data_IF_600010088178
#
_entry.id   IF_600010088178
#
_cell.length_a   1.000
_cell.length_b   1.000
_cell.length_c   1.000
_cell.angle_alpha   90.00
_cell.angle_beta   90.00
_cell.angle_gamma   90.00
#
_symmetry.space_group_name_H-M   'P 1'
#
loop_
_entity.id
_entity.type
_entity.pdbx_description
1 polymer ?
#
# COMPACT_ATOMS: atom_id res chain seq x y z
N UNK A 1 5.71 5.82 11.83
CA UNK A 1 4.24 5.01 11.26
C UNK A 1 3.58 5.98 10.04
N UNK A 2 3.92 5.70 8.81
CA UNK A 2 3.93 6.82 7.75
C UNK A 2 2.78 6.82 6.75
N UNK A 3 2.34 7.78 6.79
CA UNK A 3 0.93 7.92 5.78
C UNK A 3 1.38 8.28 4.35
N UNK A 4 0.29 7.32 3.43
CA UNK A 4 0.59 8.08 2.05
C UNK A 4 -0.93 7.60 0.90
N UNK A 5 -0.92 7.59 -0.32
CA UNK A 5 -1.93 7.06 -0.76
C UNK A 5 -1.62 5.65 -1.36
N UNK A 6 -2.65 5.36 -1.29
CA UNK A 6 -3.01 3.79 -2.02
C UNK A 6 -4.10 4.06 -2.70
N UNK A 7 -3.67 3.16 -4.16
CA UNK A 7 -4.38 2.85 -5.40
C UNK A 7 -5.21 1.69 -5.22
N UNK A 8 -6.30 1.22 -5.02
CA UNK A 8 -6.88 0.06 -5.21
C UNK A 8 -7.02 -0.31 -6.77
N UNK A 9 -6.68 -1.24 -7.61
CA UNK A 9 -7.17 -1.13 -9.08
C UNK A 9 -7.85 -3.19 -8.70
N UNK A 10 -9.24 -3.09 -9.20
CA UNK A 10 -9.70 -4.40 -9.90
C UNK A 10 -9.25 -4.55 -11.24
N UNK A 11 -8.36 -5.82 -10.75
CA UNK A 11 -7.90 -6.08 -12.64
C UNK A 11 -9.05 -6.61 -13.10
N UNK A 12 -10.27 -6.87 -13.02
CA UNK A 12 -11.56 -7.64 -13.72
C UNK A 12 -12.13 -6.33 -14.32
N UNK A 13 -12.29 -5.26 -13.59
CA UNK A 13 -13.49 -4.44 -13.94
C UNK A 13 -12.97 -3.28 -14.10
N UNK A 14 -11.66 -3.02 -14.09
CA UNK A 14 -10.54 -1.92 -13.80
C UNK A 14 -10.88 -0.64 -12.96
N UNK A 15 -11.58 -0.93 -12.03
CA UNK A 15 -12.39 0.29 -11.14
C UNK A 15 -10.95 0.30 -9.83
N UNK A 16 -10.56 1.53 -10.35
CA UNK A 16 -9.78 2.90 -9.35
C UNK A 16 -10.40 3.10 -8.07
N UNK A 17 -9.84 2.73 -7.11
CA UNK A 17 -10.02 3.42 -5.85
C UNK A 17 -8.75 4.26 -4.72
N UNK A 18 -9.24 4.92 -4.55
CA UNK A 18 -7.86 5.65 -3.50
C UNK A 18 -8.19 5.63 -2.07
N UNK A 19 -7.19 5.44 -1.36
CA UNK A 19 -7.18 5.61 -0.11
C UNK A 19 -6.65 6.64 0.68
N UNK A 20 -6.39 7.50 1.56
CA UNK A 20 -5.18 7.99 2.34
C UNK A 20 -5.27 6.65 3.78
N UNK A 21 -4.09 6.77 3.45
CA UNK A 21 -3.68 5.23 4.61
C UNK A 21 -2.69 5.90 5.21
N UNK A 22 -2.29 4.57 6.43
CA UNK A 22 -0.92 4.99 6.98
C UNK A 22 -0.47 2.95 7.34
N UNK A 23 0.98 3.46 7.05
CA UNK A 23 1.37 1.90 7.18
C UNK A 23 2.09 2.18 8.38
N UNK A 24 2.51 0.10 8.90
CA UNK A 24 3.32 -0.01 10.15
C UNK A 24 3.87 -1.20 9.89
N UNK A 25 4.87 -1.30 10.25
CA UNK A 25 5.39 -3.20 9.92
C UNK A 25 5.05 -3.56 11.30
N UNK A 26 5.39 -4.87 10.85
CA UNK A 26 5.11 -5.99 11.94
C UNK A 26 6.30 -7.14 11.45
N UNK A 27 6.64 -8.18 12.29
CA UNK A 27 7.31 -9.12 12.27
C UNK A 27 6.87 -10.06 10.48
N UNK A 28 7.89 -9.42 9.70
CA UNK A 28 7.74 -10.19 8.50
C UNK A 28 6.50 -9.49 7.36
N UNK A 29 6.09 -9.08 8.33
CA UNK A 29 4.49 -8.16 7.40
C UNK A 29 4.39 -6.70 7.41
N UNK A 30 3.26 -6.07 6.29
CA UNK A 30 2.81 -4.60 6.40
C UNK A 30 1.61 -4.74 6.80
N UNK A 31 1.55 -3.97 7.83
CA UNK A 31 -0.03 -3.96 7.77
C UNK A 31 -0.58 -2.38 7.43
N UNK A 32 -1.63 -1.97 6.42
CA UNK A 32 -2.03 -0.89 6.53
C UNK A 32 -3.56 -0.90 6.58
N UNK A 33 -3.78 0.53 6.83
CA UNK A 33 -5.18 0.67 7.11
C UNK A 33 -5.80 2.46 6.37
N UNK A 34 -6.63 2.80 6.25
CA UNK A 34 -7.47 3.76 5.62
C UNK A 34 -7.52 4.40 6.89
N UNK A 35 -7.00 5.81 7.03
CA UNK A 35 -7.17 6.36 7.63
C UNK A 35 -8.44 7.26 7.97
N UNK A 36 -8.98 7.13 6.67
CA UNK A 36 -10.63 7.90 6.70
C UNK A 36 -11.81 7.35 6.85
N UNK A 37 -12.48 7.71 8.04
CA UNK A 37 -13.59 6.68 8.81
C UNK A 37 -14.84 6.30 7.45
N UNK A 38 -14.98 7.29 6.69
CA UNK A 38 -15.84 7.04 5.40
C UNK A 38 -15.49 6.26 4.53
N UNK A 39 -14.55 5.53 4.30
CA UNK A 39 -13.83 4.55 3.50
C UNK A 39 -12.89 3.46 4.35
N UNK A 40 -13.02 2.79 5.12
CA UNK A 40 -13.08 1.56 5.69
C UNK A 40 -11.42 0.97 4.74
N UNK A 41 -10.52 0.52 5.00
CA UNK A 41 -9.95 -0.45 4.44
C UNK A 41 -8.78 -0.99 5.19
N UNK A 42 -8.35 -2.39 5.70
CA UNK A 42 -7.47 -2.68 6.31
C UNK A 42 -6.93 -3.69 5.51
N UNK A 43 -5.70 -3.64 5.59
CA UNK A 43 -4.72 -5.01 4.77
C UNK A 43 -3.22 -5.22 5.02
N UNK A 44 -3.20 -6.49 5.18
CA UNK A 44 -2.12 -7.04 5.57
C UNK A 44 -1.11 -7.76 4.56
N UNK A 45 0.13 -7.36 4.33
CA UNK A 45 0.74 -7.60 3.24
C UNK A 45 2.48 -8.43 3.91
N UNK A 46 2.63 -9.49 3.34
CA UNK A 46 3.74 -10.19 3.97
C UNK A 46 4.94 -9.08 3.08
N UNK A 47 6.26 -8.68 4.25
CA UNK A 47 6.89 -7.75 3.22
C UNK A 47 7.56 -8.70 1.84
N UNK A 48 7.95 -9.90 1.35
CA UNK A 48 8.24 -10.80 0.52
C UNK A 48 7.40 -10.54 -0.67
N UNK A 49 5.67 -10.12 -0.56
CA UNK A 49 4.74 -9.89 -0.92
C UNK A 49 4.91 -8.07 -2.25
N UNK A 50 5.56 -7.30 -1.49
CA UNK A 50 6.23 -6.04 -1.93
C UNK A 50 7.01 -6.17 -3.38
N UNK A 51 6.75 -5.37 -4.28
CA UNK A 51 7.70 -4.84 -5.47
C UNK A 51 7.68 -3.64 -5.17
N UNK A 52 9.27 -2.96 -4.82
CA UNK A 52 9.43 -1.61 -4.23
C UNK A 52 10.04 -1.17 -5.48
N UNK A 53 10.19 -0.23 -5.84
CA UNK A 53 10.83 0.67 -7.16
C UNK A 53 11.02 2.32 -6.43
N UNK A 54 11.99 2.68 -7.09
CA UNK A 54 11.91 4.48 -6.56
C UNK A 54 11.00 5.77 -6.74
N UNK A 55 10.06 4.93 -7.24
CA UNK A 55 8.49 5.98 -7.22
C UNK A 55 7.14 4.88 -6.73
N UNK A 56 7.45 3.82 -7.01
CA UNK A 56 5.93 3.20 -6.34
C UNK A 56 6.59 2.26 -5.72
N UNK A 57 5.72 1.38 -4.72
CA UNK A 57 5.81 0.04 -4.26
C UNK A 57 4.10 -0.60 -4.58
N UNK A 58 4.18 -1.96 -4.94
CA UNK A 58 3.23 -2.55 -5.45
C UNK A 58 3.03 -3.79 -4.66
N UNK A 59 1.71 -4.51 -4.35
CA UNK A 59 1.57 -6.05 -4.27
C UNK A 59 0.11 -5.83 -5.07
N UNK A 60 -0.11 -7.58 -5.14
CA UNK A 60 -1.03 -8.03 -6.13
C UNK A 60 -1.36 -8.83 -5.04
N UNK A 61 -2.83 -9.11 -4.97
CA UNK A 61 -3.90 -10.02 -4.22
C UNK A 61 -4.99 -10.52 -4.88
N UNK A 62 -5.11 -11.75 -5.40
CA UNK A 62 -6.02 -12.17 -6.48
C UNK A 62 -5.60 -11.32 -7.49
N UNK A 63 -7.19 -10.65 -7.84
CA UNK A 63 -7.50 -9.55 -8.85
C UNK A 63 -7.73 -8.48 -8.51
N UNK A 64 -7.18 -8.08 -7.28
CA UNK A 64 -6.68 -6.64 -6.81
C UNK A 64 -5.04 -6.28 -6.92
N UNK A 65 -4.74 -5.18 -7.89
CA UNK A 65 -3.44 -4.79 -7.55
C UNK A 65 -3.58 -3.45 -6.57
N UNK A 66 -2.29 -3.32 -5.72
CA UNK A 66 -2.35 -2.03 -4.86
C UNK A 66 -1.03 -1.41 -5.18
N UNK A 67 -1.31 0.11 -5.30
CA UNK A 67 0.02 1.19 -5.74
C UNK A 67 -0.34 1.98 -4.81
N UNK A 68 1.32 1.94 -3.91
CA UNK A 68 1.14 3.11 -3.42
C UNK A 68 2.27 4.19 -4.37
N UNK A 69 1.66 5.04 -3.86
CA UNK A 69 2.05 6.40 -4.88
C UNK A 69 2.94 6.99 -3.83
N UNK A 70 3.92 8.07 -4.13
CA UNK A 70 5.04 9.25 -3.28
C UNK A 70 3.99 10.38 -3.69
N UNK A 71 3.51 10.83 -3.67
CA UNK A 71 2.90 12.17 -3.77
C UNK A 71 2.86 12.73 -2.57
N UNK A 72 3.13 12.10 -1.30
CA UNK A 72 3.43 12.72 -0.24
C UNK A 72 4.99 12.38 1.14
N UNK A 73 6.22 11.89 -0.24
CA UNK A 73 7.25 11.30 -0.01
C UNK A 73 7.67 10.60 1.27
N UNK A 74 6.51 9.89 2.21
CA UNK A 74 7.05 9.10 3.09
C UNK A 74 6.58 7.96 3.05
N UNK A 75 6.21 7.50 2.39
CA UNK A 75 5.47 6.02 2.06
C UNK A 75 6.27 5.05 1.21
N UNK A 76 6.52 5.48 0.32
CA UNK A 76 6.77 4.78 -0.58
C UNK A 76 8.56 4.50 -0.07
N UNK A 77 9.00 5.49 0.04
CA UNK A 77 10.53 5.68 1.22
C UNK A 77 10.44 4.59 2.10
N UNK A 78 10.08 4.43 2.90
CA UNK A 78 9.90 4.16 4.07
C UNK A 78 9.48 2.30 3.34
N UNK A 79 8.51 2.18 3.01
CA UNK A 79 8.05 0.58 2.46
C UNK A 79 9.36 0.03 1.90
N UNK A 80 10.16 0.76 1.24
CA UNK A 80 11.62 0.26 0.28
C UNK A 80 12.18 -0.03 1.86
N UNK A 81 12.86 0.66 2.49
CA UNK A 81 14.05 0.46 3.95
C UNK A 81 13.04 -0.88 4.42
N UNK A 82 11.53 -1.28 4.41
CA UNK A 82 11.26 -2.64 5.11
C UNK A 82 11.40 -3.77 4.51
N UNK A 83 11.32 -3.62 3.09
CA UNK A 83 11.87 -4.82 1.99
C UNK A 83 13.29 -5.28 2.15
N UNK A 84 14.30 -3.76 2.28
CA UNK A 84 15.42 -3.93 2.16
C UNK A 84 15.97 -4.40 3.50
#
# INVERSE_FOLDING_TARGET
METGILKQIDLTTTTERYFFVQAQRLAGYIWIRSIQNFKPLELTFRISDLRVTQHQAVADRGDIKYEFNDDTNGLVSQLAVWVH
#
